data_IF_501526604779
#
_entry.id   IF_501526604779
#
_cell.length_a   1.000
_cell.length_b   1.000
_cell.length_c   1.000
_cell.angle_alpha   90.00
_cell.angle_beta   90.00
_cell.angle_gamma   90.00
#
_symmetry.space_group_name_H-M   'P 1'
#
loop_
_entity.id
_entity.type
_entity.pdbx_description
1 polymer ?
#
# COMPACT_ATOMS: atom_id res chain seq x y z
N UNK A 1 58.13 -24.27 19.37
CA UNK A 1 58.11 -23.10 19.84
C UNK A 1 58.00 -22.06 18.58
N UNK A 2 58.49 -22.30 17.52
CA UNK A 2 58.03 -21.36 16.04
C UNK A 2 56.47 -21.02 15.73
N UNK A 3 55.92 -22.19 15.96
CA UNK A 3 54.66 -22.15 15.42
C UNK A 3 53.44 -21.50 16.69
N UNK A 4 53.41 -21.29 17.98
CA UNK A 4 53.22 -20.38 18.45
C UNK A 4 53.16 -18.73 18.56
N UNK A 5 54.07 -18.67 18.15
CA UNK A 5 54.60 -17.10 17.51
C UNK A 5 53.97 -16.82 16.58
N UNK A 6 54.06 -17.48 15.32
CA UNK A 6 53.54 -17.42 13.72
C UNK A 6 51.46 -17.60 13.86
N UNK A 7 51.09 -18.16 15.08
CA UNK A 7 49.66 -17.99 14.63
C UNK A 7 49.43 -17.04 15.75
N UNK A 8 49.65 -16.56 16.81
CA UNK A 8 49.62 -14.93 17.63
C UNK A 8 50.02 -14.29 16.75
N UNK A 9 50.70 -13.99 15.66
CA UNK A 9 50.61 -12.81 14.58
C UNK A 9 49.59 -12.62 14.08
N UNK A 10 48.95 -13.95 13.91
CA UNK A 10 47.90 -14.18 12.59
C UNK A 10 46.47 -13.59 13.02
N UNK A 11 46.62 -14.47 14.46
CA UNK A 11 45.53 -13.71 15.42
C UNK A 11 45.66 -12.12 15.90
N UNK A 12 46.44 -11.12 15.78
CA UNK A 12 46.82 -10.11 16.09
C UNK A 12 46.62 -9.39 15.11
N UNK A 13 46.88 -9.21 13.91
CA UNK A 13 46.76 -9.54 12.42
C UNK A 13 44.86 -9.18 12.09
N UNK A 14 44.70 -10.31 12.50
CA UNK A 14 42.66 -10.59 12.23
C UNK A 14 42.19 -9.42 12.85
N UNK A 15 42.40 -9.37 14.45
CA UNK A 15 41.90 -8.65 15.46
C UNK A 15 42.08 -6.99 14.59
N UNK A 16 43.24 -6.44 14.29
CA UNK A 16 43.63 -5.36 13.71
C UNK A 16 42.75 -5.01 12.29
N UNK A 17 42.73 -6.23 11.17
CA UNK A 17 41.81 -5.95 10.00
C UNK A 17 40.45 -5.90 10.78
N UNK A 18 39.99 -6.78 11.27
CA UNK A 18 38.48 -6.15 11.98
C UNK A 18 38.30 -5.28 12.95
N UNK A 19 39.26 -4.04 13.49
CA UNK A 19 39.17 -3.39 14.49
C UNK A 19 38.78 -1.92 13.18
N UNK A 20 39.94 -2.29 12.11
CA UNK A 20 40.17 -1.40 11.41
C UNK A 20 38.84 -0.91 10.42
N UNK A 21 37.96 -2.56 9.90
CA UNK A 21 36.78 -2.36 9.36
C UNK A 21 36.03 -1.37 9.86
N UNK A 22 35.71 -2.27 11.62
CA UNK A 22 34.40 -1.33 12.23
C UNK A 22 34.91 0.27 12.14
N UNK A 23 36.23 0.55 12.11
CA UNK A 23 36.46 2.05 12.33
C UNK A 23 35.92 2.36 10.98
N UNK A 24 36.42 1.82 10.38
CA UNK A 24 35.98 2.77 8.58
C UNK A 24 34.27 3.05 8.53
N UNK A 25 33.84 1.75 9.30
CA UNK A 25 32.11 1.59 8.94
C UNK A 25 31.65 2.55 9.66
N UNK A 26 32.25 3.16 10.74
CA UNK A 26 31.96 3.63 11.70
C UNK A 26 32.12 5.41 11.32
N UNK A 27 33.00 5.66 10.43
CA UNK A 27 33.35 6.65 9.62
C UNK A 27 32.43 7.18 8.51
N UNK A 28 32.11 6.02 7.97
CA UNK A 28 31.27 6.08 6.06
C UNK A 28 29.66 6.22 6.77
N UNK A 29 29.24 5.30 7.38
CA UNK A 29 28.19 5.20 8.22
C UNK A 29 27.71 6.72 9.24
N UNK A 30 28.56 7.23 10.11
CA UNK A 30 27.86 8.11 11.18
C UNK A 30 27.41 7.26 12.06
N UNK A 31 26.90 6.09 12.58
CA UNK A 31 25.99 5.75 13.52
C UNK A 31 27.01 5.18 14.72
N UNK A 32 26.81 5.83 16.04
CA UNK A 32 27.45 5.57 17.18
C UNK A 32 27.61 4.17 17.73
N UNK A 33 28.18 3.78 18.04
CA UNK A 33 28.23 2.33 19.18
C UNK A 33 27.12 2.04 19.61
N UNK A 34 26.46 3.37 20.73
CA UNK A 34 25.30 3.22 21.29
C UNK A 34 24.01 3.15 20.58
N UNK A 35 23.81 3.20 19.43
CA UNK A 35 22.77 3.24 18.08
C UNK A 35 22.54 1.62 17.62
N UNK A 36 23.68 1.35 17.86
CA UNK A 36 23.88 -0.49 17.42
C UNK A 36 23.16 -1.15 18.63
N UNK A 37 23.85 -0.82 20.13
CA UNK A 37 23.47 -1.45 20.95
C UNK A 37 21.77 -1.05 21.17
N UNK A 38 21.52 0.09 21.61
CA UNK A 38 20.01 0.38 21.08
C UNK A 38 19.65 -0.44 20.18
N UNK A 39 19.73 -0.71 18.96
CA UNK A 39 19.27 -1.63 17.97
C UNK A 39 19.32 -3.07 17.96
N UNK A 40 20.67 -3.53 18.63
CA UNK A 40 20.22 -4.25 19.27
C UNK A 40 19.41 -4.83 20.31
N UNK A 41 19.77 -4.64 21.32
CA UNK A 41 18.27 -4.12 22.19
C UNK A 41 17.03 -4.13 21.94
N UNK A 42 16.96 -3.14 21.23
CA UNK A 42 15.57 -3.00 20.72
C UNK A 42 15.29 -4.14 20.01
N UNK A 43 16.01 -4.54 19.08
CA UNK A 43 15.41 -5.95 18.66
C UNK A 43 15.72 -7.10 19.33
N UNK A 44 15.73 -7.38 20.63
CA UNK A 44 15.68 -8.46 21.72
C UNK A 44 14.85 -8.27 22.66
N UNK A 45 14.12 -6.89 23.03
CA UNK A 45 12.59 -6.46 23.38
C UNK A 45 11.42 -6.20 22.45
N UNK A 46 11.66 -6.64 20.83
CA UNK A 46 10.47 -6.72 20.21
C UNK A 46 10.01 -8.25 19.81
N UNK A 47 10.66 -9.15 20.40
CA UNK A 47 10.18 -10.80 20.02
C UNK A 47 8.89 -11.39 20.45
N UNK A 48 7.90 -10.82 21.30
CA UNK A 48 6.96 -11.29 21.79
C UNK A 48 5.72 -10.53 21.46
N UNK A 49 5.45 -9.39 20.88
CA UNK A 49 4.35 -8.76 20.60
C UNK A 49 4.53 -8.18 19.89
N UNK A 50 4.99 -8.38 18.73
CA UNK A 50 4.76 -7.26 17.26
C UNK A 50 5.07 -7.49 15.79
N UNK A 51 5.64 -9.33 15.91
CA UNK A 51 6.09 -9.67 14.36
C UNK A 51 4.74 -11.06 13.68
N UNK A 52 3.62 -11.63 14.75
CA UNK A 52 2.84 -12.32 13.85
C UNK A 52 1.88 -11.49 13.88
N UNK A 53 1.72 -10.12 13.92
CA UNK A 53 0.48 -9.50 13.97
C UNK A 53 0.34 -8.94 12.28
N UNK A 54 1.39 -8.52 12.12
CA UNK A 54 1.52 -7.18 10.94
C UNK A 54 1.50 -8.76 9.44
N UNK A 55 2.20 -9.67 9.43
CA UNK A 55 1.94 -10.74 8.44
C UNK A 55 0.50 -11.46 8.14
N UNK A 56 0.10 -11.80 9.52
CA UNK A 56 -0.95 -12.27 10.05
C UNK A 56 -2.47 -11.47 9.09
N UNK A 57 -2.27 -10.27 9.84
CA UNK A 57 -3.16 -9.40 9.57
C UNK A 57 -3.83 -9.35 7.69
N UNK A 58 -2.72 -9.17 6.84
CA UNK A 58 -2.55 -9.26 5.32
C UNK A 58 -3.17 -10.71 5.15
N UNK A 59 -3.09 -11.73 5.46
CA UNK A 59 -3.36 -13.41 5.34
C UNK A 59 -4.40 -14.04 5.86
N UNK A 60 -4.68 -12.90 6.62
CA UNK A 60 -6.49 -13.31 7.75
C UNK A 60 -7.27 -12.30 7.07
N UNK A 61 -7.08 -11.61 6.73
CA UNK A 61 -8.25 -10.62 5.53
C UNK A 61 -8.22 -11.47 4.23
N UNK A 62 -7.24 -11.95 3.77
CA UNK A 62 -7.48 -12.78 2.36
C UNK A 62 -8.37 -13.93 2.58
N UNK A 63 -8.47 -14.39 3.86
CA UNK A 63 -9.16 -15.64 4.10
C UNK A 63 -10.64 -15.84 4.25
N UNK A 64 -10.93 -14.82 4.55
CA UNK A 64 -12.97 -15.07 5.01
C UNK A 64 -13.64 -14.21 3.29
N UNK A 65 -14.39 -15.29 2.77
CA UNK A 65 -15.45 -14.74 1.69
C UNK A 65 -15.60 -13.76 1.97
N UNK A 66 -15.72 -12.65 0.85
CA UNK A 66 -16.29 -11.38 0.17
C UNK A 66 -17.04 -10.96 1.45
N UNK A 67 -18.29 -12.08 1.44
CA UNK A 67 -19.36 -11.94 1.89
C UNK A 67 -19.52 -12.21 3.44
N UNK A 68 -18.44 -12.24 3.91
CA UNK A 68 -18.55 -12.36 5.38
C UNK A 68 -17.83 -11.77 6.05
N UNK A 69 -17.15 -10.96 5.58
CA UNK A 69 -16.52 -9.97 6.44
C UNK A 69 -17.21 -8.74 7.06
N UNK A 70 -17.11 -8.10 8.53
CA UNK A 70 -17.61 -7.58 9.27
C UNK A 70 -16.34 -6.06 8.87
N UNK A 71 -17.66 -5.42 8.03
CA UNK A 71 -16.83 -4.18 8.24
C UNK A 71 -17.28 -3.18 9.04
N UNK A 72 -18.09 -3.62 9.55
CA UNK A 72 -18.79 -2.38 11.03
C UNK A 72 -17.41 -1.85 11.41
N UNK A 73 -16.18 -3.14 12.09
CA UNK A 73 -15.56 -3.09 12.94
C UNK A 73 -14.63 -1.58 12.35
N UNK A 74 -14.33 -1.31 11.10
CA UNK A 74 -13.69 -0.36 9.96
C UNK A 74 -14.16 1.29 10.71
N UNK A 75 -13.29 1.92 10.73
CA UNK A 75 -13.91 3.55 10.56
C UNK A 75 -14.81 3.65 9.57
N UNK A 76 -15.73 4.22 9.76
CA UNK A 76 -16.68 4.65 8.57
C UNK A 76 -17.05 6.42 8.40
N UNK A 77 -17.06 6.46 7.09
CA UNK A 77 -17.76 7.82 6.82
C UNK A 77 -18.56 8.15 5.65
N UNK A 78 -19.61 8.81 5.82
CA UNK A 78 -21.20 8.83 5.00
C UNK A 78 -20.59 9.68 3.86
N UNK A 79 -20.65 9.32 2.44
CA UNK A 79 -20.27 10.15 1.91
C UNK A 79 -21.16 10.56 0.52
N UNK A 80 -20.82 11.22 -0.41
CA UNK A 80 -21.87 11.54 -1.86
C UNK A 80 -20.93 10.58 -2.66
N UNK A 81 -21.05 9.73 -3.19
CA UNK A 81 -20.63 8.47 -4.41
C UNK A 81 -21.13 8.84 -5.55
N UNK A 82 -20.24 9.25 -6.62
CA UNK A 82 -20.48 9.21 -8.67
C UNK A 82 -19.83 8.27 -8.59
N UNK A 83 -20.07 8.11 -10.37
CA UNK A 83 -19.51 7.34 -11.57
C UNK A 83 -18.51 8.39 -12.35
N UNK A 84 -17.34 8.24 -12.59
CA UNK A 84 -16.59 8.60 -14.09
C UNK A 84 -16.27 7.52 -15.12
N UNK A 85 -15.50 7.58 -16.35
CA UNK A 85 -14.97 7.06 -16.90
C UNK A 85 -13.70 7.57 -17.36
N UNK A 86 -12.92 7.26 -17.87
CA UNK A 86 -11.67 7.72 -18.81
C UNK A 86 -11.74 9.05 -19.88
N UNK A 87 -12.66 8.94 -20.23
CA UNK A 87 -13.82 9.47 -21.47
C UNK A 87 -13.73 11.09 -21.36
N UNK A 88 -13.62 11.25 -22.53
CA UNK A 88 -13.83 12.88 -22.44
C UNK A 88 -15.09 14.06 -21.67
N UNK A 89 -15.95 13.07 -21.80
CA UNK A 89 -17.56 13.55 -20.76
C UNK A 89 -17.54 13.34 -19.14
N UNK A 90 -15.95 12.85 -18.99
CA UNK A 90 -15.53 12.99 -17.25
C UNK A 90 -13.73 13.84 -17.24
N UNK A 91 -13.42 13.88 -18.38
CA UNK A 91 -11.60 14.29 -17.83
C UNK A 91 -11.24 14.98 -19.29
N UNK A 92 -12.29 15.27 -19.94
CA UNK A 92 -11.64 16.34 -21.59
C UNK A 92 -10.73 15.41 -22.43
N UNK A 93 -10.73 14.32 -22.38
CA UNK A 93 -9.61 13.64 -22.65
C UNK A 93 -9.87 12.50 -23.51
N UNK A 94 -9.13 12.31 -24.79
CA UNK A 94 -9.53 11.23 -25.88
C UNK A 94 -8.18 9.97 -25.88
N UNK A 95 -8.87 9.02 -26.35
CA UNK A 95 -7.53 8.06 -26.54
C UNK A 95 -6.45 7.92 -27.16
N UNK A 96 -6.63 9.37 -28.10
CA UNK A 96 -4.71 9.62 -28.39
C UNK A 96 -3.81 10.52 -27.35
N UNK A 97 -4.31 11.15 -26.06
CA UNK A 97 -3.86 11.98 -25.26
C UNK A 97 -2.97 11.13 -24.98
N UNK A 98 -1.27 11.49 -24.43
CA UNK A 98 -0.96 10.65 -23.87
C UNK A 98 -1.15 10.65 -22.30
N UNK A 99 -2.12 11.38 -21.61
CA UNK A 99 -2.20 11.38 -19.84
C UNK A 99 -3.66 10.34 -20.31
N UNK A 100 -3.95 9.42 -21.10
CA UNK A 100 -5.32 9.14 -21.01
C UNK A 100 -5.61 8.03 -19.94
N UNK A 101 -6.47 7.91 -19.05
CA UNK A 101 -6.75 6.79 -18.47
C UNK A 101 -5.46 7.21 -17.07
N UNK A 102 -4.51 8.43 -17.35
CA UNK A 102 -3.72 7.94 -16.27
C UNK A 102 -4.44 8.81 -15.07
N UNK A 103 -4.31 8.63 -13.61
CA UNK A 103 -4.82 9.03 -12.37
C UNK A 103 -3.75 10.10 -12.12
N UNK A 104 -4.17 10.74 -10.84
CA UNK A 104 -3.25 11.88 -10.19
C UNK A 104 -2.60 11.23 -9.47
N UNK A 105 -2.23 10.11 -8.93
CA UNK A 105 -1.38 8.87 -8.52
C UNK A 105 -0.09 8.77 -9.71
N UNK A 106 -0.72 8.80 -11.10
CA UNK A 106 0.37 8.35 -11.70
C UNK A 106 -0.04 7.04 -12.39
N UNK A 107 -0.81 6.00 -11.23
CA UNK A 107 -1.44 4.63 -12.21
C UNK A 107 -2.50 4.72 -13.17
N UNK A 108 -2.38 3.94 -13.99
CA UNK A 108 -3.95 3.46 -14.97
C UNK A 108 -4.94 3.21 -14.29
N UNK A 109 -6.15 4.07 -14.53
CA UNK A 109 -7.39 3.84 -13.89
C UNK A 109 -8.19 2.17 -14.30
N UNK A 110 -8.76 1.40 -13.58
CA UNK A 110 -8.82 0.05 -13.38
C UNK A 110 -10.28 -0.25 -12.87
N UNK A 111 -11.08 -1.13 -13.36
CA UNK A 111 -12.57 -1.59 -12.78
C UNK A 111 -12.04 -3.45 -12.50
N UNK A 112 -11.59 -3.88 -11.04
CA UNK A 112 -11.06 -5.07 -10.92
C UNK A 112 -11.49 -4.98 -9.46
N UNK A 113 -10.79 -6.34 -8.58
CA UNK A 113 -10.80 -6.75 -6.94
C UNK A 113 -10.88 -5.19 -6.36
N UNK A 114 -9.77 -4.29 -7.12
CA UNK A 114 -9.19 -3.44 -6.21
C UNK A 114 -9.11 -1.99 -7.60
N UNK A 115 -10.32 -1.14 -7.34
CA UNK A 115 -10.83 -0.49 -8.67
C UNK A 115 -10.14 1.21 -7.92
N UNK A 116 -9.23 1.57 -8.98
CA UNK A 116 -9.03 3.46 -8.47
C UNK A 116 -10.57 4.27 -8.47
N UNK A 117 -10.41 4.65 -7.33
CA UNK A 117 -11.25 6.07 -7.33
C UNK A 117 -11.08 7.11 -7.06
N UNK A 118 -11.62 8.32 -6.88
CA UNK A 118 -11.19 9.75 -7.06
C UNK A 118 -12.08 10.16 -5.69
N UNK A 119 -10.63 10.63 -4.69
CA UNK A 119 -11.65 11.67 -3.80
C UNK A 119 -10.85 12.79 -3.36
N UNK A 120 -10.85 13.58 -2.29
CA UNK A 120 -10.00 14.26 -1.68
C UNK A 120 -9.21 14.19 -1.23
N UNK A 121 -7.70 14.22 -0.65
CA UNK A 121 -6.58 13.78 -0.60
C UNK A 121 -6.21 14.03 0.98
N UNK A 122 -6.93 15.22 1.52
CA UNK A 122 -6.91 15.88 3.01
C UNK A 122 -7.61 15.03 3.88
N UNK A 123 -8.34 14.29 3.71
CA UNK A 123 -9.37 13.35 4.08
C UNK A 123 -8.99 11.79 4.04
N UNK A 124 -9.08 11.19 2.72
CA UNK A 124 -8.55 9.98 2.17
C UNK A 124 -6.98 10.48 1.51
N UNK A 125 -6.40 10.05 1.93
CA UNK A 125 -5.07 10.48 1.08
C UNK A 125 -4.81 9.33 0.02
N UNK A 126 -3.85 9.74 -0.94
CA UNK A 126 -3.77 8.84 -2.16
C UNK A 126 -3.15 6.88 -2.00
N UNK A 127 -3.87 6.40 -2.00
CA UNK A 127 -3.50 4.89 -1.77
C UNK A 127 -4.63 4.19 -0.56
N UNK A 128 -5.31 5.48 0.02
CA UNK A 128 -6.13 4.48 0.71
C UNK A 128 -6.73 3.84 0.28
N UNK A 129 -7.49 2.20 1.23
CA UNK A 129 -7.80 1.76 0.74
C UNK A 129 -9.17 1.72 1.41
N UNK A 130 -10.74 1.03 0.98
CA UNK A 130 -11.84 1.84 0.84
C UNK A 130 -12.78 0.60 0.71
N UNK A 131 -13.20 0.08 1.53
CA UNK A 131 -14.53 -1.07 1.08
C UNK A 131 -16.11 -0.06 0.48
N UNK A 132 -16.68 -0.41 -0.27
CA UNK A 132 -17.66 0.67 -0.55
C UNK A 132 -18.68 -0.59 -1.09
N UNK A 133 -19.67 -0.24 -0.62
CA UNK A 133 -21.15 -1.58 -0.72
C UNK A 133 -21.76 -1.33 -2.14
N UNK A 134 -21.91 -2.17 -2.50
CA UNK A 134 -22.13 -2.69 -3.85
C UNK A 134 -21.29 -2.17 -5.36
N UNK A 135 -20.20 -1.64 -4.68
CA UNK A 135 -19.20 -1.52 -5.90
C UNK A 135 -17.50 -2.27 -5.17
N UNK A 136 -17.44 -2.97 -4.04
CA UNK A 136 -16.03 -3.35 -3.99
C UNK A 136 -15.27 -2.61 -3.01
N UNK A 137 -13.74 -2.80 -3.50
CA UNK A 137 -12.60 -2.83 -3.10
C UNK A 137 -12.10 -0.93 -3.61
N UNK A 138 -12.57 0.13 -3.51
CA UNK A 138 -11.66 1.28 -4.19
C UNK A 138 -10.11 1.86 -3.81
N UNK A 139 -9.35 1.99 -3.88
CA UNK A 139 -7.74 3.04 -3.86
C UNK A 139 -8.07 3.93 -4.43
N UNK A 140 -8.02 4.47 -3.21
CA UNK A 140 -7.56 6.56 -3.84
C UNK A 140 -6.74 6.65 -4.62
N UNK A 141 -6.75 6.95 -5.84
CA UNK A 141 -5.42 6.81 -6.67
C UNK A 141 -5.61 7.96 -7.56
N UNK A 142 -7.39 8.70 -7.77
CA UNK A 142 -7.27 9.86 -8.71
C UNK A 142 -7.57 11.36 -7.85
N UNK A 143 -8.00 12.39 -7.85
CA UNK A 143 -8.78 13.62 -7.22
C UNK A 143 -9.12 14.33 -8.73
N UNK A 144 -10.19 14.90 -8.22
CA UNK A 144 -11.27 15.83 -8.95
C UNK A 144 -10.98 17.19 -8.50
N UNK A 145 -11.10 17.77 -9.25
CA UNK A 145 -11.19 19.47 -8.77
C UNK A 145 -13.05 19.67 -8.29
N UNK A 146 -13.64 19.03 -8.89
CA UNK A 146 -14.87 18.88 -8.45
C UNK A 146 -15.54 18.27 -6.73
N UNK A 147 -14.45 17.22 -7.07
CA UNK A 147 -14.25 15.82 -5.59
C UNK A 147 -13.56 16.35 -4.83
N UNK A 148 -14.54 17.35 -3.59
CA UNK A 148 -14.04 17.62 -2.32
C UNK A 148 -14.52 17.18 -1.14
N UNK A 149 -14.24 17.39 0.22
CA UNK A 149 -14.68 16.77 1.57
C UNK A 149 -14.78 15.32 1.09
N UNK A 150 -16.07 14.80 1.94
CA UNK A 150 -17.21 13.92 1.90
C UNK A 150 -17.81 12.89 0.26
N UNK A 151 -16.84 12.92 -0.74
CA UNK A 151 -16.93 13.28 -1.83
C UNK A 151 -16.43 11.85 -2.75
N UNK A 152 -16.67 11.13 -3.32
CA UNK A 152 -16.08 9.74 -3.54
C UNK A 152 -16.04 9.71 -5.19
N UNK A 153 -15.98 9.97 -6.45
CA UNK A 153 -16.37 9.24 -7.87
C UNK A 153 -15.47 8.11 -8.17
N UNK A 154 -16.05 7.10 -8.96
CA UNK A 154 -16.34 5.60 -9.17
C UNK A 154 -15.69 5.63 -10.40
N UNK A 155 -14.84 5.01 -10.48
CA UNK A 155 -14.26 4.71 -11.69
C UNK A 155 -14.84 3.46 -12.53
N UNK A 156 -15.91 3.44 -13.88
CA UNK A 156 -15.82 2.69 -14.58
C UNK A 156 -15.72 2.68 -16.03
N UNK A 157 -15.61 1.53 -16.70
CA UNK A 157 -14.99 1.61 -17.93
C UNK A 157 -15.78 2.85 -18.73
N UNK A 158 -17.19 2.27 -18.85
CA UNK A 158 -17.97 3.01 -20.06
C UNK A 158 -19.20 3.81 -19.11
N UNK A 159 -19.57 4.69 -20.17
CA UNK A 159 -20.80 5.82 -19.39
C UNK A 159 -21.94 4.63 -19.27
N UNK A 160 -22.13 3.86 -20.21
CA UNK A 160 -23.25 2.70 -19.96
C UNK A 160 -22.96 2.28 -18.37
N UNK A 161 -22.20 1.79 -18.10
CA UNK A 161 -22.07 0.91 -16.73
C UNK A 161 -22.70 1.82 -15.86
N UNK A 162 -21.73 3.22 -16.05
CA UNK A 162 -22.03 4.67 -14.81
C UNK A 162 -23.50 4.80 -14.58
N UNK A 163 -24.56 5.19 -15.47
CA UNK A 163 -25.88 4.57 -15.05
C UNK A 163 -26.51 3.20 -14.86
N UNK A 164 -26.26 2.13 -15.23
CA UNK A 164 -26.58 0.78 -15.32
C UNK A 164 -26.38 0.23 -13.60
N UNK A 165 -25.51 1.17 -13.12
CA UNK A 165 -24.74 0.25 -12.00
C UNK A 165 -24.47 1.32 -10.66
N UNK A 166 -23.93 2.22 -11.00
CA UNK A 166 -24.35 3.33 -10.07
C UNK A 166 -25.21 4.16 -9.83
N UNK A 167 -24.88 5.52 -10.62
CA UNK A 167 -25.60 6.80 -10.44
C UNK A 167 -25.18 7.64 -8.97
N UNK A 168 -25.81 8.54 -8.89
CA UNK A 168 -25.06 9.09 -7.73
C UNK A 168 -26.38 8.74 -6.65
N UNK A 169 -25.48 8.57 -5.01
CA UNK A 169 -26.14 8.11 -4.51
C UNK A 169 -24.80 8.53 -2.58
N UNK A 170 -25.91 8.95 -2.03
CA UNK A 170 -25.16 8.78 -0.32
C UNK A 170 -25.35 7.55 0.39
N UNK A 171 -24.12 7.22 0.80
CA UNK A 171 -23.54 5.96 1.67
C UNK A 171 -22.53 6.06 2.81
N UNK A 172 -22.32 4.98 3.26
CA UNK A 172 -21.28 4.66 4.67
C UNK A 172 -20.30 4.28 3.33
N UNK A 173 -18.76 4.52 3.43
CA UNK A 173 -17.53 3.59 3.03
C UNK A 173 -17.13 3.38 4.00
N UNK A 174 -16.27 2.47 4.23
CA UNK A 174 -15.41 1.41 5.43
C UNK A 174 -13.77 2.04 4.89
N UNK A 175 -13.13 2.57 6.04
CA UNK A 175 -11.66 2.76 5.36
C UNK A 175 -11.02 1.55 5.99
N UNK A 176 -10.53 0.36 5.30
CA UNK A 176 -9.94 -0.75 5.51
C UNK A 176 -8.20 -0.22 5.69
N UNK A 177 -7.64 0.62 5.10
CA UNK A 177 -6.08 1.07 5.47
C UNK A 177 -6.10 2.50 4.77
N UNK A 178 -5.62 3.33 5.59
CA UNK A 178 -5.38 4.71 5.17
C UNK A 178 -3.96 4.64 4.47
N UNK A 179 -3.85 5.46 3.77
CA UNK A 179 -2.96 5.58 2.39
C UNK A 179 -1.68 6.53 3.27
N UNK A 180 -0.63 6.42 2.72
CA UNK A 180 0.68 7.48 2.82
C UNK A 180 0.94 8.92 1.87
N UNK A 181 -0.23 9.07 1.32
CA UNK A 181 -0.10 9.68 0.11
C UNK A 181 0.35 9.54 -1.17
N UNK A 182 0.81 8.15 -1.44
CA UNK A 182 1.68 7.65 -2.38
C UNK A 182 0.87 6.48 -3.16
N UNK A 183 0.79 6.24 -4.46
CA UNK A 183 0.60 4.86 -5.13
C UNK A 183 1.48 4.33 -6.08
N UNK A 184 1.64 3.22 -6.54
CA UNK A 184 2.45 2.81 -7.68
C UNK A 184 1.96 1.77 -8.39
N UNK A 185 1.89 1.66 -9.78
CA UNK A 185 1.38 0.64 -10.19
C UNK A 185 1.55 -0.63 -9.68
N UNK A 186 3.05 -1.27 -9.40
CA UNK A 186 3.11 -2.69 -8.55
C UNK A 186 2.69 -2.61 -7.64
N UNK A 187 2.36 -1.62 -6.86
CA UNK A 187 1.54 -2.01 -5.59
C UNK A 187 -0.40 -2.64 -6.03
N UNK A 188 -0.53 -1.87 -7.06
CA UNK A 188 -1.85 -1.97 -7.86
C UNK A 188 -2.02 -3.18 -8.47
N UNK A 189 -1.01 -3.47 -8.88
CA UNK A 189 -0.91 -4.75 -9.25
C UNK A 189 -0.97 -5.93 -8.31
N UNK A 190 -0.16 -5.53 -7.32
CA UNK A 190 -0.23 -6.94 -6.65
C UNK A 190 -1.11 -7.08 -5.45
N UNK A 191 -2.16 -6.03 -5.26
CA UNK A 191 -3.58 -6.21 -4.75
C UNK A 191 -4.77 -6.92 -5.69
N UNK A 192 -4.37 -6.76 -6.58
CA UNK A 192 -5.15 -7.39 -7.59
C UNK A 192 -4.60 -8.95 -8.26
N UNK A 193 -3.68 -9.09 -8.23
CA UNK A 193 -2.64 -10.00 -8.64
C UNK A 193 -3.08 -11.44 -6.99
N UNK A 194 -2.80 -10.66 -6.01
CA UNK A 194 -3.96 -11.66 -4.79
C UNK A 194 -4.64 -12.52 -5.11
N UNK A 195 -5.70 -12.71 -6.13
CA UNK A 195 -7.10 -13.34 -6.79
C UNK A 195 -6.62 -14.30 -7.20
N UNK A 196 -4.87 -14.44 -7.63
CA UNK A 196 -4.71 -15.85 -8.64
C UNK A 196 -3.85 -16.52 -7.63
N UNK A 197 -3.63 -16.35 -6.54
CA UNK A 197 -2.85 -17.27 -4.96
C UNK A 197 -3.81 -18.16 -4.53
N UNK A 198 -5.49 -17.03 -4.10
CA UNK A 198 -6.69 -17.64 -3.43
C UNK A 198 -7.52 -18.44 -4.96
N UNK A 199 -6.88 -18.91 -5.85
CA UNK A 199 -7.64 -20.23 -6.74
C UNK A 199 -7.02 -20.72 -6.73
N UNK A 200 -5.63 -20.89 -6.93
CA UNK A 200 -4.89 -21.71 -6.80
C UNK A 200 -4.79 -22.56 -5.48
N UNK A 201 -4.47 -22.21 -4.11
CA UNK A 201 -4.66 -22.32 -3.14
C UNK A 201 -6.01 -23.41 -3.06
N UNK A 202 -6.77 -23.57 -4.04
CA UNK A 202 -8.08 -23.64 -4.04
C UNK A 202 -8.72 -25.14 -4.42
N UNK A 203 -7.84 -25.50 -5.62
CA UNK A 203 -7.65 -26.62 -6.11
C UNK A 203 -6.63 -27.83 -5.93
#
# INVERSE_FOLDING_TARGET
MKTTRSVMRRTIMAILFIAAILTTLYTVTGLQANDIIKWITHNQQGKETGRAGHLSIKQAHAREPFDKRDFKKYPSHEVVATGYTAGIESTGKTKDDPSFGITYSGVKVRRDLYSTVAADPDIFPIGTVLFIPNYGYGVVADTGSAIKGYELDLYYPTVKDVYERWGKRTLDVYVIEKGDGSLTENVMEALNNTKTQQVFERN
#
